data_IF_046471942811
#
_entry.id   IF_046471942811
#
_cell.length_a   1.000
_cell.length_b   1.000
_cell.length_c   1.000
_cell.angle_alpha   90.00
_cell.angle_beta   90.00
_cell.angle_gamma   90.00
#
_symmetry.space_group_name_H-M   'P 1'
#
loop_
_entity.id
_entity.type
_entity.pdbx_description
1 polymer ?
#
# COMPACT_ATOMS: atom_id res chain seq x y z
N UNK A 1 15.50 -7.62 7.42
CA UNK A 1 15.81 -6.59 7.33
C UNK A 1 14.88 -5.29 7.56
N UNK A 2 15.60 -4.21 8.58
CA UNK A 2 14.39 -3.51 8.92
C UNK A 2 13.89 -2.58 7.90
N UNK A 3 12.33 -2.78 7.26
CA UNK A 3 12.05 -1.67 6.53
C UNK A 3 12.48 0.04 6.28
N UNK A 4 12.65 0.55 5.71
CA UNK A 4 13.04 1.75 5.62
C UNK A 4 11.66 2.89 5.38
N UNK A 5 11.77 3.86 6.06
CA UNK A 5 10.33 4.85 5.78
C UNK A 5 10.19 5.14 4.45
N UNK A 6 11.14 5.41 3.50
CA UNK A 6 11.01 5.78 2.17
C UNK A 6 10.20 4.27 1.62
N UNK A 7 11.21 2.97 2.05
CA UNK A 7 10.56 1.72 1.48
C UNK A 7 8.75 1.52 1.36
N UNK A 8 8.58 2.07 3.29
CA UNK A 8 7.14 1.60 3.01
C UNK A 8 6.53 2.69 2.24
N UNK A 9 6.39 4.07 2.20
CA UNK A 9 5.92 5.48 1.15
C UNK A 9 6.09 4.15 -0.17
N UNK A 10 6.70 4.29 -0.57
CA UNK A 10 6.92 3.52 -2.27
C UNK A 10 5.85 2.26 -2.28
N UNK A 11 5.84 1.21 -1.08
CA UNK A 11 5.02 0.20 -1.53
C UNK A 11 3.85 0.50 -1.30
N UNK A 12 3.51 1.99 -0.63
CA UNK A 12 1.86 2.21 -0.12
C UNK A 12 1.60 2.72 -1.49
N UNK A 13 2.57 3.48 -2.64
CA UNK A 13 2.07 4.20 -3.51
C UNK A 13 1.62 2.87 -4.84
N UNK A 14 3.07 1.98 -4.50
CA UNK A 14 2.31 1.11 -5.29
C UNK A 14 1.16 0.52 -5.02
N UNK A 15 0.89 -0.04 -4.05
CA UNK A 15 -0.41 -0.05 -3.57
C UNK A 15 -1.73 0.37 -4.24
N UNK A 16 -1.62 2.17 -3.86
CA UNK A 16 -2.53 2.96 -4.45
C UNK A 16 -2.74 3.10 -5.70
N UNK A 17 -1.48 2.78 -6.29
CA UNK A 17 -1.54 3.13 -8.07
C UNK A 17 -2.54 1.24 -8.58
N UNK A 18 -2.09 0.15 -7.75
CA UNK A 18 -2.77 -0.83 -7.93
C UNK A 18 -4.24 -1.01 -8.19
N UNK A 19 -4.65 -0.29 -6.97
CA UNK A 19 -6.08 0.09 -6.51
C UNK A 19 -7.23 1.04 -7.27
N UNK A 20 -6.46 2.09 -7.86
CA UNK A 20 -6.51 3.03 -8.96
C UNK A 20 -7.32 2.21 -10.25
N UNK A 21 -5.88 1.36 -11.07
CA UNK A 21 -6.41 -0.05 -11.96
C UNK A 21 -7.24 -0.78 -11.43
N UNK A 22 -7.27 -1.13 -10.86
CA UNK A 22 -8.28 -1.82 -9.97
C UNK A 22 -9.80 -1.09 -10.59
N UNK A 23 -9.81 -0.21 -9.78
CA UNK A 23 -11.31 0.80 -9.81
C UNK A 23 -11.36 1.11 -11.07
N UNK A 24 -10.42 1.64 -12.49
CA UNK A 24 -10.66 1.48 -13.12
C UNK A 24 -11.12 0.51 -14.17
N UNK A 25 -10.79 -0.78 -14.27
CA UNK A 25 -10.87 -2.08 -14.90
C UNK A 25 -12.79 -2.12 -14.03
N UNK A 26 -13.08 -1.72 -13.30
CA UNK A 26 -14.76 -2.10 -13.06
C UNK A 26 -15.39 -1.22 -13.56
N UNK A 27 -14.85 -0.05 -13.76
CA UNK A 27 -16.10 1.30 -14.30
C UNK A 27 -15.63 0.89 -16.10
N UNK A 28 -14.63 0.12 -16.23
CA UNK A 28 -14.65 -0.59 -17.48
C UNK A 28 -15.77 -1.54 -17.95
N UNK A 29 -16.33 -2.26 -17.04
CA UNK A 29 -17.01 -3.31 -16.94
C UNK A 29 -16.41 -4.58 -17.56
N UNK A 30 -14.91 -4.92 -17.27
CA UNK A 30 -14.22 -5.71 -17.59
C UNK A 30 -13.65 -6.50 -16.56
N UNK A 31 -14.81 -7.98 -15.69
CA UNK A 31 -14.97 -8.51 -14.70
C UNK A 31 -13.71 -9.62 -14.73
N UNK A 32 -12.95 -10.24 -15.11
CA UNK A 32 -11.79 -10.91 -15.49
C UNK A 32 -10.48 -10.04 -15.21
N UNK A 33 -10.40 -9.07 -15.93
CA UNK A 33 -9.28 -7.82 -15.70
C UNK A 33 -9.30 -7.52 -14.35
N UNK A 34 -10.27 -6.91 -14.08
CA UNK A 34 -10.57 -6.65 -12.69
C UNK A 34 -10.54 -7.39 -11.28
N UNK A 35 -10.61 -8.91 -11.43
CA UNK A 35 -10.34 -9.78 -10.73
C UNK A 35 -8.70 -10.04 -10.31
N UNK A 36 -8.35 -9.46 -11.58
CA UNK A 36 -7.06 -10.09 -11.41
C UNK A 36 -5.96 -8.98 -10.96
N UNK A 37 -6.51 -7.38 -11.57
CA UNK A 37 -6.01 -6.17 -10.61
C UNK A 37 -6.23 -6.01 -9.32
N UNK A 38 -7.45 -6.77 -8.83
CA UNK A 38 -7.95 -6.88 -7.56
C UNK A 38 -6.93 -7.54 -6.76
N UNK A 39 -6.33 -8.53 -7.23
CA UNK A 39 -5.90 -9.54 -6.25
C UNK A 39 -4.15 -9.27 -6.33
N UNK A 40 -3.94 -8.52 -7.54
CA UNK A 40 -2.63 -7.61 -7.31
C UNK A 40 -2.48 -6.75 -5.83
N UNK A 41 -3.47 -6.07 -6.27
CA UNK A 41 -3.86 -4.52 -4.93
C UNK A 41 -3.93 -5.44 -3.80
N UNK A 42 -4.27 -6.76 -3.32
CA UNK A 42 -4.57 -7.55 -2.65
C UNK A 42 -3.38 -7.84 -2.11
N UNK A 43 -2.64 -8.20 -2.03
CA UNK A 43 -1.39 -8.83 -2.17
C UNK A 43 -0.14 -7.32 -1.53
N UNK A 44 -0.12 -6.65 -2.65
CA UNK A 44 0.88 -5.61 -2.36
C UNK A 44 -0.04 -4.61 -0.79
N UNK A 45 -1.26 -4.97 -0.71
CA UNK A 45 -1.71 -4.04 0.45
C UNK A 45 -1.28 -5.30 2.05
N UNK A 46 -1.21 -6.70 1.59
CA UNK A 46 -0.97 -7.35 2.77
C UNK A 46 0.43 -6.94 2.64
N UNK A 47 1.67 -6.93 1.85
CA UNK A 47 2.83 -6.34 1.99
C UNK A 47 3.47 -5.13 2.54
N UNK A 48 2.57 -4.05 2.44
CA UNK A 48 2.76 -2.78 2.96
C UNK A 48 2.24 -2.87 4.54
N UNK A 49 1.12 -3.68 4.81
CA UNK A 49 0.57 -4.06 6.41
C UNK A 49 1.60 -4.52 6.99
N UNK A 50 2.86 -5.73 6.45
CA UNK A 50 3.66 -6.33 7.06
C UNK A 50 4.88 -5.92 7.33
N UNK A 51 5.20 -4.85 6.53
CA UNK A 51 6.31 -4.04 5.98
C UNK A 51 6.03 -3.26 7.22
N UNK A 52 5.09 -2.30 7.64
CA UNK A 52 4.43 -1.24 8.47
C UNK A 52 4.37 -2.10 10.00
N UNK A 53 4.42 -3.13 10.21
CA UNK A 53 4.34 -3.95 11.38
C UNK A 53 5.89 -3.77 11.75
N UNK A 54 6.42 -4.69 10.75
CA UNK A 54 8.19 -4.92 11.05
C UNK A 54 8.68 -3.52 11.54
N UNK A 55 8.28 -2.22 10.80
CA UNK A 55 8.89 -1.27 11.29
C UNK A 55 8.65 -0.44 12.39
N UNK A 56 7.53 -0.29 12.59
CA UNK A 56 6.61 0.20 14.16
C UNK A 56 7.37 -0.76 15.24
N UNK A 57 7.80 -2.33 15.19
CA UNK A 57 8.27 -3.09 15.74
C UNK A 57 9.54 -2.68 16.10
N UNK A 58 9.94 -2.42 15.24
CA UNK A 58 12.00 -1.54 15.35
C UNK A 58 11.92 -0.75 15.71
N UNK A 59 11.15 0.29 15.71
CA UNK A 59 10.88 1.64 16.24
C UNK A 59 10.20 1.57 17.90
N UNK A 60 9.65 0.70 18.45
CA UNK A 60 8.90 1.05 19.70
C UNK A 60 7.75 1.79 19.16
N UNK A 61 7.23 1.70 18.33
CA UNK A 61 5.81 2.38 18.30
C UNK A 61 4.85 1.87 17.63
N UNK A 62 3.55 2.51 17.78
CA UNK A 62 2.35 2.00 17.29
C UNK A 62 2.55 1.96 15.93
N UNK A 63 1.57 0.89 15.72
CA UNK A 63 1.60 0.45 14.13
C UNK A 63 1.06 1.48 13.39
N UNK A 64 -0.34 1.79 13.89
CA UNK A 64 -1.25 2.83 13.75
C UNK A 64 -0.49 4.49 13.32
N UNK A 65 0.38 4.99 14.18
CA UNK A 65 1.22 6.08 13.85
C UNK A 65 2.40 5.87 12.48
N UNK A 66 2.46 5.05 11.91
CA UNK A 66 3.43 4.43 11.14
C UNK A 66 2.38 4.42 9.93
N UNK A 67 1.21 3.98 9.60
CA UNK A 67 0.51 3.64 8.84
C UNK A 67 -0.18 5.68 8.65
N UNK A 68 -0.39 6.49 9.68
CA UNK A 68 -1.00 7.19 9.46
C UNK A 68 0.61 8.24 8.75
N UNK A 69 1.64 8.29 9.18
CA UNK A 69 2.61 9.30 8.57
C UNK A 69 3.12 8.64 6.80
N UNK A 70 2.94 7.52 7.14
CA UNK A 70 3.07 6.78 5.40
C UNK A 70 1.68 7.36 4.25
N UNK A 71 1.10 7.47 4.90
CA UNK A 71 -0.55 8.18 4.04
C UNK A 71 -0.13 9.71 3.74
N UNK A 72 0.52 10.14 5.00
CA UNK A 72 0.95 11.46 4.66
C UNK A 72 1.86 12.01 3.53
N UNK A 73 2.60 11.28 3.87
CA UNK A 73 3.70 11.32 3.20
C UNK A 73 3.60 10.73 1.47
N UNK A 74 3.12 9.95 1.25
CA UNK A 74 2.22 9.36 -0.01
C UNK A 74 1.47 10.43 -0.60
N UNK A 75 0.77 11.41 -0.11
CA UNK A 75 -0.42 12.72 -0.24
C UNK A 75 0.65 13.67 -0.64
N UNK A 76 1.40 13.77 0.30
CA UNK A 76 2.77 15.23 0.26
C UNK A 76 2.90 15.22 -1.13
N UNK A 77 3.71 14.13 -1.35
CA UNK A 77 4.69 13.63 -2.75
C UNK A 77 3.86 13.28 -3.93
N UNK A 78 2.36 13.77 -3.95
CA UNK A 78 1.77 13.59 -5.23
C UNK A 78 1.53 15.22 -5.76
#
# INVERSE_FOLDING_TARGET
>A
MAHTFEELVEKQRAADQAHATAQALRTKGDPPAYETAWQVWRDLAKDVQGAVTVHAKELGTVRAGVELEVKKAVRLTE
#
